data_IF_833906117975
#
_entry.id   IF_833906117975
#
_cell.length_a   1.000
_cell.length_b   1.000
_cell.length_c   1.000
_cell.angle_alpha   90.00
_cell.angle_beta   90.00
_cell.angle_gamma   90.00
#
_symmetry.space_group_name_H-M   'P 1'
#
loop_
_entity.id
_entity.type
_entity.pdbx_description
1 polymer ?
#
# COMPACT_ATOMS: atom_id res chain seq x y z
N UNK A 1 -8.83 -11.22 -6.95
CA UNK A 1 -9.44 -10.36 -5.84
C UNK A 1 -11.09 -10.34 -6.24
N UNK A 2 -11.67 -10.72 -5.09
CA UNK A 2 -13.31 -10.84 -5.22
C UNK A 2 -13.78 -10.26 -3.92
N UNK A 3 -15.10 -9.35 -4.14
CA UNK A 3 -15.26 -9.05 -2.99
C UNK A 3 -17.00 -9.43 -3.56
N UNK A 4 -17.84 -9.59 -2.52
CA UNK A 4 -18.98 -10.33 -2.26
C UNK A 4 -19.85 -8.95 -1.81
N UNK A 5 -20.78 -8.88 -2.14
CA UNK A 5 -21.67 -7.33 -1.91
C UNK A 5 -23.02 -8.13 -0.96
N UNK A 6 -23.34 -7.56 0.41
CA UNK A 6 -23.32 -7.97 1.21
C UNK A 6 -24.93 -7.24 1.56
N UNK A 7 -25.75 -7.22 2.48
CA UNK A 7 -26.74 -6.52 2.79
C UNK A 7 -26.84 -5.24 2.97
N UNK A 8 -25.41 -4.94 3.44
CA UNK A 8 -24.55 -3.71 3.28
C UNK A 8 -24.57 -2.46 2.11
N UNK A 9 -25.25 -3.38 1.12
CA UNK A 9 -25.48 -2.54 -0.26
C UNK A 9 -24.18 -2.06 -0.79
N UNK A 10 -24.29 -1.89 -2.18
CA UNK A 10 -23.08 -1.98 -3.05
C UNK A 10 -21.85 -1.17 -2.92
N UNK A 11 -22.41 0.46 -2.74
CA UNK A 11 -21.38 1.25 -2.04
C UNK A 11 -20.57 0.83 -1.00
N UNK A 12 -20.85 0.08 -0.17
CA UNK A 12 -19.15 -0.02 0.93
C UNK A 12 -18.58 -1.48 -0.14
N UNK A 13 -19.32 -2.04 -0.83
CA UNK A 13 -18.56 -3.26 -1.70
C UNK A 13 -17.14 -2.78 -2.31
N UNK A 14 -17.71 -1.50 -2.81
CA UNK A 14 -16.95 -0.74 -3.90
C UNK A 14 -16.23 0.24 -3.26
N UNK A 15 -16.03 0.43 -1.85
CA UNK A 15 -15.18 1.04 -1.11
C UNK A 15 -13.95 -0.19 -0.70
N UNK A 16 -14.59 -1.38 -0.57
CA UNK A 16 -14.03 -2.20 0.37
C UNK A 16 -12.57 -2.76 -0.80
N UNK A 17 -13.59 -3.13 -2.27
CA UNK A 17 -12.79 -2.66 -3.25
C UNK A 17 -11.63 -2.38 -3.89
N UNK A 18 -11.68 -0.98 -3.74
CA UNK A 18 -10.56 0.38 -3.99
C UNK A 18 -9.97 0.29 -2.91
N UNK A 19 -9.99 -0.19 -1.73
CA UNK A 19 -8.79 -0.67 -0.48
C UNK A 19 -8.33 -1.48 -1.28
N UNK A 20 -9.37 -2.29 -1.62
CA UNK A 20 -8.28 -4.50 -1.75
C UNK A 20 -6.90 -3.89 -3.21
N UNK A 21 -7.60 -3.49 -3.71
CA UNK A 21 -7.06 -2.47 -5.34
C UNK A 21 -5.61 -1.89 -4.57
N UNK A 22 -5.75 -0.67 -3.92
CA UNK A 22 -4.86 -0.09 -3.53
C UNK A 22 -4.18 -0.87 -2.71
N UNK A 23 -4.04 -2.07 -2.18
CA UNK A 23 -3.15 -3.17 -0.90
C UNK A 23 -2.54 -4.15 -1.91
N UNK A 24 -2.95 -4.20 -2.55
CA UNK A 24 -2.51 -5.25 -3.75
C UNK A 24 -1.15 -4.54 -4.42
N UNK A 25 -1.55 -3.18 -5.00
CA UNK A 25 -0.57 -2.06 -5.41
C UNK A 25 -0.45 -2.52 -7.27
N UNK A 26 -1.51 -3.64 -7.51
CA UNK A 26 -1.51 -3.50 -9.05
C UNK A 26 -1.47 -2.34 -10.08
N UNK A 27 -1.84 -1.00 -9.51
CA UNK A 27 -2.03 0.43 -10.35
C UNK A 27 -0.15 0.65 -10.57
N UNK A 28 0.04 0.61 -8.96
CA UNK A 28 1.25 0.69 -8.70
C UNK A 28 2.43 -0.05 -9.92
N UNK A 29 2.29 -1.80 -10.19
CA UNK A 29 3.01 -2.27 -10.87
C UNK A 29 2.45 -2.55 -12.37
N UNK A 30 1.53 -1.90 -12.42
CA UNK A 30 1.23 -1.28 -14.01
C UNK A 30 1.92 -0.11 -14.42
N UNK A 31 1.88 1.04 -13.60
CA UNK A 31 2.45 1.79 -14.15
C UNK A 31 3.99 1.89 -14.08
N UNK A 32 4.68 1.01 -13.41
CA UNK A 32 6.09 0.67 -13.20
C UNK A 32 6.70 -0.04 -14.64
N UNK A 33 5.81 -0.68 -15.04
CA UNK A 33 6.00 -1.76 -16.27
C UNK A 33 5.67 -1.07 -17.26
N UNK A 34 5.29 0.30 -17.42
CA UNK A 34 4.63 1.17 -19.00
C UNK A 34 5.87 1.29 -19.79
N UNK A 35 7.08 1.45 -18.86
CA UNK A 35 8.32 1.57 -19.99
C UNK A 35 9.79 0.79 -19.24
N UNK A 36 10.60 0.19 -20.00
CA UNK A 36 11.98 -0.36 -19.27
C UNK A 36 12.64 0.28 -18.01
N UNK A 37 12.90 -0.39 -17.35
CA UNK A 37 13.59 0.70 -16.56
C UNK A 37 15.13 -0.02 -15.97
N UNK A 38 16.20 0.62 -16.07
CA UNK A 38 17.35 0.03 -16.66
C UNK A 38 17.37 -0.83 -15.14
N UNK A 39 18.28 -2.18 -15.23
CA UNK A 39 18.77 -2.91 -13.70
C UNK A 39 19.36 -2.14 -12.77
N UNK A 40 19.91 -0.73 -12.59
CA UNK A 40 20.67 -0.34 -11.75
C UNK A 40 19.25 0.75 -10.71
N UNK A 41 18.28 1.20 -11.89
CA UNK A 41 17.41 2.09 -11.50
C UNK A 41 16.18 0.94 -10.72
N UNK A 42 15.77 0.11 -11.43
CA UNK A 42 15.21 -0.90 -10.48
C UNK A 42 15.16 -1.00 -8.59
N UNK A 43 16.75 -1.33 -8.58
CA UNK A 43 17.90 -1.25 -7.51
C UNK A 43 17.51 -0.21 -6.79
N UNK A 44 17.46 0.87 -7.24
CA UNK A 44 17.78 1.83 -6.58
C UNK A 44 16.53 2.52 -6.18
N UNK A 45 15.38 2.13 -6.55
CA UNK A 45 13.80 2.56 -6.35
C UNK A 45 13.59 1.22 -5.73
N UNK A 46 14.01 0.45 -5.37
CA UNK A 46 14.12 -0.88 -4.29
C UNK A 46 14.30 -0.91 -3.36
N UNK A 47 15.51 -0.03 -3.45
CA UNK A 47 16.09 0.37 -1.86
C UNK A 47 15.25 1.51 -1.52
N UNK A 48 15.03 2.92 -1.88
CA UNK A 48 14.10 3.83 -1.55
C UNK A 48 12.90 3.04 -0.92
N UNK A 49 11.92 2.09 -1.62
CA UNK A 49 10.96 2.08 -0.93
C UNK A 49 11.16 1.22 -0.24
N UNK A 50 12.17 0.48 0.11
CA UNK A 50 12.29 -0.21 1.96
C UNK A 50 12.47 1.26 2.56
N UNK A 51 13.42 1.79 2.52
CA UNK A 51 13.45 2.85 3.58
C UNK A 51 12.69 3.62 4.19
N UNK A 52 11.67 3.73 2.79
CA UNK A 52 10.24 4.26 2.95
C UNK A 52 9.40 3.59 4.07
N UNK A 53 9.05 2.52 3.79
CA UNK A 53 8.64 1.41 4.68
C UNK A 53 9.19 1.49 5.99
N UNK A 54 10.23 1.53 6.40
CA UNK A 54 10.85 1.32 7.73
C UNK A 54 10.61 2.62 8.13
N UNK A 55 10.89 3.46 7.48
CA UNK A 55 10.39 5.09 8.09
C UNK A 55 9.15 5.06 9.07
N UNK A 56 7.83 4.66 7.97
CA UNK A 56 6.61 4.70 8.08
C UNK A 56 6.54 3.48 9.63
N UNK A 57 7.40 2.21 9.99
CA UNK A 57 6.95 1.63 10.76
C UNK A 57 7.60 2.65 11.79
N UNK A 58 8.66 3.32 12.03
CA UNK A 58 8.90 3.89 12.88
C UNK A 58 8.24 4.78 13.58
N UNK A 59 7.73 5.29 12.32
CA UNK A 59 6.44 6.73 12.92
C UNK A 59 5.34 6.15 13.46
N UNK A 60 5.01 5.12 13.16
CA UNK A 60 4.12 4.31 13.89
C UNK A 60 4.24 3.72 15.11
N UNK A 61 5.51 3.19 15.58
CA UNK A 61 5.62 2.67 16.86
C UNK A 61 5.90 3.61 17.25
N UNK A 62 7.04 4.80 17.51
CA UNK A 62 6.46 5.87 18.30
C UNK A 62 5.55 6.30 18.43
N UNK A 63 4.27 6.78 17.86
CA UNK A 63 2.69 6.88 18.47
C UNK A 63 2.34 5.97 19.18
N UNK A 64 2.43 4.53 19.14
CA UNK A 64 2.41 4.23 19.80
C UNK A 64 3.14 4.29 21.31
N UNK A 65 4.56 4.23 21.44
CA UNK A 65 5.33 4.05 22.51
C UNK A 65 4.87 5.78 23.61
N UNK A 66 4.33 6.80 22.75
CA UNK A 66 4.33 7.97 23.05
C UNK A 66 3.20 8.40 23.43
N UNK A 67 2.12 7.24 23.15
CA UNK A 67 0.69 7.51 23.83
C UNK A 67 0.41 6.46 24.86
N UNK A 68 0.85 6.75 25.94
CA UNK A 68 0.54 5.82 27.29
C UNK A 68 -1.14 5.72 27.53
N UNK A 69 -1.67 5.20 27.03
CA UNK A 69 -3.11 4.81 27.20
C UNK A 69 -3.61 4.59 28.70
N UNK A 70 -3.98 5.91 29.58
CA UNK A 70 -5.05 6.12 30.37
C UNK A 70 -5.83 7.51 30.03
#
# INVERSE_FOLDING_TARGET
>A
MEIAVDVRGVEPAIRAFKRLVLRDGILKEVKRRRYYEKPGERRRRKIREAARRRRRQLVRERRYTEEPGW
#
